data_IF_284078902246
#
_entry.id   IF_284078902246
#
_cell.length_a   1.000
_cell.length_b   1.000
_cell.length_c   1.000
_cell.angle_alpha   90.00
_cell.angle_beta   90.00
_cell.angle_gamma   90.00
#
_symmetry.space_group_name_H-M   'P 1'
#
loop_
_entity.id
_entity.type
_entity.pdbx_description
1 polymer ?
#
# COMPACT_ATOMS: atom_id res chain seq x y z
N UNK A 1 0.92 -6.84 -2.47
CA UNK A 1 0.10 -7.93 -1.59
C UNK A 1 -0.73 -7.09 -0.79
N UNK A 2 -0.42 -6.23 0.04
CA UNK A 2 -1.74 -5.42 0.95
C UNK A 2 -2.37 -4.44 0.06
N UNK A 3 -2.08 -3.84 -1.24
CA UNK A 3 -3.17 -3.14 -1.60
C UNK A 3 -4.10 -3.87 -2.77
N UNK A 4 -3.45 -5.53 -2.53
CA UNK A 4 -4.35 -6.24 -3.43
C UNK A 4 -5.60 -6.37 -2.93
N UNK A 5 -5.23 -6.94 -1.36
CA UNK A 5 -5.85 -7.29 0.02
C UNK A 5 -6.79 -6.34 0.18
N UNK A 6 -7.98 -6.29 0.13
CA UNK A 6 -9.78 -5.13 0.15
C UNK A 6 -9.38 -5.03 1.49
N UNK A 7 -9.59 -3.30 1.54
CA UNK A 7 -9.41 -2.54 2.87
C UNK A 7 -10.26 -3.18 4.02
N UNK A 8 -11.06 -3.81 3.47
CA UNK A 8 -12.23 -4.37 4.67
C UNK A 8 -11.25 -5.51 5.69
N UNK A 9 -10.30 -6.47 5.04
CA UNK A 9 -9.31 -7.81 5.64
C UNK A 9 -8.04 -7.12 5.90
N UNK A 10 -7.49 -5.76 5.39
CA UNK A 10 -6.29 -5.21 6.17
C UNK A 10 -6.03 -5.46 7.54
N UNK A 11 -5.01 -5.86 8.15
CA UNK A 11 -4.43 -6.20 9.26
C UNK A 11 -4.71 -4.54 10.29
N UNK A 12 -4.19 -4.15 9.92
CA UNK A 12 -3.92 -2.86 10.77
C UNK A 12 -5.15 -1.57 9.90
N UNK A 13 -5.09 -0.28 10.79
CA UNK A 13 -6.89 0.45 10.55
C UNK A 13 -6.18 1.12 9.26
N UNK A 14 -4.44 1.28 8.75
CA UNK A 14 -3.99 1.79 7.83
C UNK A 14 -3.25 0.73 7.33
N UNK A 15 -3.19 0.82 5.58
CA UNK A 15 -1.94 0.37 4.67
C UNK A 15 -0.67 0.67 5.37
N UNK A 16 0.32 0.59 5.31
CA UNK A 16 1.60 0.25 5.29
C UNK A 16 2.22 1.56 4.83
N UNK A 17 3.44 2.65 5.16
CA UNK A 17 3.68 4.19 4.85
C UNK A 17 4.03 3.26 3.05
N UNK A 18 4.56 2.72 2.40
CA UNK A 18 5.21 2.54 0.92
C UNK A 18 4.31 2.39 0.37
N UNK A 19 3.17 1.74 1.05
CA UNK A 19 1.84 0.61 0.38
C UNK A 19 0.73 1.65 -0.07
N UNK A 20 0.75 3.19 0.85
CA UNK A 20 -0.03 3.90 0.57
C UNK A 20 0.58 5.32 -0.52
N UNK A 21 1.64 5.76 -0.22
CA UNK A 21 2.54 6.55 -0.90
C UNK A 21 3.10 5.77 -1.86
N UNK A 22 3.14 4.94 -2.66
CA UNK A 22 4.04 4.28 -3.82
C UNK A 22 2.92 3.12 -4.70
N UNK A 23 1.66 3.01 -3.97
CA UNK A 23 0.81 2.29 -4.95
C UNK A 23 0.69 2.96 -6.16
N UNK A 24 0.17 1.91 -7.43
CA UNK A 24 -0.79 2.10 -8.04
C UNK A 24 -2.06 2.67 -7.89
N UNK A 25 -2.77 3.76 -9.11
CA UNK A 25 -4.09 3.94 -8.72
C UNK A 25 -5.35 2.99 -9.48
N UNK A 26 -6.40 3.43 -9.22
CA UNK A 26 -7.44 2.58 -9.84
C UNK A 26 -8.53 3.95 -11.59
N UNK A 27 -7.93 3.20 -12.30
CA UNK A 27 -8.05 3.71 -13.69
C UNK A 27 -9.01 2.28 -14.90
N UNK A 28 -9.68 3.83 -15.81
CA UNK A 28 -10.32 2.90 -16.64
C UNK A 28 -9.35 2.17 -17.56
N UNK A 29 -10.00 0.48 -17.42
CA UNK A 29 -9.05 -0.13 -18.32
C UNK A 29 -9.37 -1.58 -19.04
N UNK A 30 -8.54 -2.40 -19.77
CA UNK A 30 -8.60 -3.95 -19.04
C UNK A 30 -7.63 -4.55 -19.10
N UNK A 31 -7.69 -5.50 -18.18
CA UNK A 31 -7.02 -6.37 -17.60
C UNK A 31 -7.36 -8.11 -17.72
N UNK A 32 -6.49 -8.73 -17.73
CA UNK A 32 -6.60 -10.29 -18.21
C UNK A 32 -5.93 -10.78 -16.47
N UNK A 33 -6.47 -11.59 -16.21
CA UNK A 33 -6.35 -12.36 -14.68
C UNK A 33 -6.28 -13.73 -15.03
N UNK A 34 -5.73 -14.42 -14.17
CA UNK A 34 -5.32 -15.79 -14.16
C UNK A 34 -5.63 -16.46 -13.04
N UNK A 35 -6.38 -17.47 -12.75
CA UNK A 35 -6.93 -17.76 -11.68
C UNK A 35 -6.90 -19.35 -11.46
N UNK A 36 -5.38 -19.98 -10.35
CA UNK A 36 -5.26 -21.02 -10.81
C UNK A 36 -4.26 -21.09 -9.08
N UNK A 37 -4.41 -22.58 -8.32
CA UNK A 37 -4.50 -22.46 -7.24
C UNK A 37 -3.01 -22.38 -6.12
N UNK A 38 -2.28 -22.14 -7.03
CA UNK A 38 -0.52 -21.80 -7.06
C UNK A 38 -0.01 -20.89 -7.20
N UNK A 39 -0.72 -20.36 -8.30
CA UNK A 39 -0.41 -19.01 -8.48
C UNK A 39 -1.18 -17.99 -9.22
N UNK A 40 -1.02 -16.72 -9.49
CA UNK A 40 -1.78 -15.65 -9.67
C UNK A 40 -0.80 -14.65 -10.52
N UNK A 41 -1.10 -14.19 -11.61
CA UNK A 41 -0.71 -13.51 -12.81
C UNK A 41 -1.73 -12.63 -12.98
N UNK A 42 -1.29 -11.16 -13.57
CA UNK A 42 -2.06 -10.13 -13.69
C UNK A 42 -1.66 -9.29 -15.27
N UNK A 43 -2.45 -8.80 -15.92
CA UNK A 43 -1.64 -8.17 -17.03
C UNK A 43 -2.77 -6.80 -17.51
N UNK A 44 -2.54 -5.79 -17.79
CA UNK A 44 -3.51 -4.46 -18.30
C UNK A 44 -3.24 -3.69 -17.97
N UNK A 45 -4.10 -2.61 -19.28
CA UNK A 45 -3.93 -1.47 -20.29
C UNK A 45 -5.04 -0.36 -19.12
N UNK A 46 -4.29 0.51 -18.73
CA UNK A 46 -5.15 1.54 -18.20
C UNK A 46 -4.90 2.83 -18.58
N UNK A 47 -6.08 3.47 -18.86
CA UNK A 47 -6.09 5.48 -19.12
C UNK A 47 -5.83 6.18 -18.46
N UNK A 48 -5.93 7.30 -18.40
CA UNK A 48 -6.54 8.05 -17.22
C UNK A 48 -8.13 8.45 -17.16
N UNK A 49 -8.80 9.11 -16.10
CA UNK A 49 -9.84 9.38 -16.08
C UNK A 49 -10.81 9.64 -17.61
N UNK A 50 -12.18 9.75 -17.08
CA UNK A 50 -13.08 9.42 -18.27
C UNK A 50 -13.51 10.80 -18.84
N UNK A 51 -12.97 11.70 -18.09
CA UNK A 51 -12.86 13.56 -18.53
C UNK A 51 -12.67 14.02 -19.80
N UNK A 52 -12.93 14.45 -20.89
CA UNK A 52 -12.41 14.49 -21.87
C UNK A 52 -12.18 16.27 -22.10
N UNK A 53 -11.16 16.27 -22.34
CA UNK A 53 -10.00 17.44 -22.34
C UNK A 53 -9.08 17.69 -23.59
N UNK A 54 -9.60 18.68 -24.82
CA UNK A 54 -8.58 18.78 -26.06
C UNK A 54 -7.59 19.29 -25.49
N UNK A 55 -7.11 19.86 -24.68
CA UNK A 55 -5.98 20.82 -24.70
C UNK A 55 -5.01 19.67 -23.69
N UNK A 56 -5.80 18.43 -23.24
CA UNK A 56 -5.30 17.29 -22.42
C UNK A 56 -4.45 16.40 -23.52
N UNK A 57 -3.38 15.92 -23.50
CA UNK A 57 -2.78 14.69 -23.78
C UNK A 57 -3.19 13.47 -22.87
N UNK A 58 -3.80 12.60 -23.09
CA UNK A 58 -4.03 11.38 -21.45
C UNK A 58 -3.21 10.60 -21.63
N UNK A 59 -2.98 9.92 -20.47
CA UNK A 59 -1.72 9.39 -20.37
C UNK A 59 -2.37 7.99 -20.03
N UNK A 60 -1.13 6.99 -20.32
CA UNK A 60 -1.71 5.71 -20.35
C UNK A 60 -0.96 4.89 -19.19
N UNK A 61 -1.29 3.75 -18.72
CA UNK A 61 -0.40 2.85 -17.98
C UNK A 61 -0.86 1.38 -18.08
N UNK A 62 0.77 0.85 -18.56
CA UNK A 62 0.67 -0.87 -18.24
C UNK A 62 0.87 -1.32 -17.18
N UNK A 63 0.35 -2.12 -16.65
CA UNK A 63 0.52 -3.15 -15.23
C UNK A 63 0.84 -4.22 -15.90
N UNK A 64 1.86 -4.62 -14.68
CA UNK A 64 1.51 -6.55 -14.88
C UNK A 64 2.11 -6.87 -12.70
N UNK A 65 1.42 -8.03 -12.63
CA UNK A 65 1.61 -7.91 -11.32
C UNK A 65 1.96 -10.05 -11.28
N UNK A 66 2.87 -10.72 -10.87
CA UNK A 66 2.70 -11.96 -10.82
C UNK A 66 2.71 -12.72 -8.85
N UNK A 67 2.41 -13.98 -8.91
CA UNK A 67 2.66 -14.39 -7.50
C UNK A 67 2.35 -15.61 -7.88
N UNK A 68 3.21 -16.69 -6.58
CA UNK A 68 3.74 -17.90 -6.96
C UNK A 68 3.57 -18.10 -4.75
N UNK A 69 3.19 -19.42 -5.05
CA UNK A 69 2.83 -20.43 -3.54
C UNK A 69 3.76 -21.29 -3.46
N UNK A 70 5.07 -21.37 -3.70
CA UNK A 70 5.70 -22.46 -2.94
C UNK A 70 5.66 -23.54 -1.57
N UNK A 71 4.85 -23.06 -0.89
CA UNK A 71 4.23 -23.85 0.39
C UNK A 71 2.63 -23.47 0.12
N UNK A 72 2.04 -24.61 0.27
CA UNK A 72 0.32 -24.19 0.47
C UNK A 72 -0.15 -25.51 0.66
N UNK A 73 -0.73 -25.33 2.06
CA UNK A 73 -1.06 -26.67 2.85
C UNK A 73 -2.11 -25.92 3.84
N UNK A 74 -2.71 -27.02 4.80
CA UNK A 74 -3.64 -26.20 5.75
C UNK A 74 -3.20 -25.53 6.27
N UNK A 75 -1.81 -26.39 6.93
CA UNK A 75 -1.24 -24.97 8.45
C UNK A 75 0.16 -23.97 7.79
N UNK A 76 0.23 -23.98 6.28
CA UNK A 76 1.33 -23.33 6.09
C UNK A 76 0.90 -22.51 4.89
N UNK A 77 1.89 -21.43 4.50
CA UNK A 77 1.88 -20.66 3.21
C UNK A 77 3.07 -19.92 3.39
N UNK A 78 4.04 -19.93 1.79
CA UNK A 78 4.62 -18.91 1.40
C UNK A 78 4.01 -18.41 0.52
N UNK A 79 4.16 -17.10 0.31
CA UNK A 79 3.90 -16.34 -0.79
C UNK A 79 5.18 -15.40 -1.22
N UNK A 80 5.40 -15.64 -2.77
CA UNK A 80 6.36 -14.80 -3.55
C UNK A 80 6.09 -13.79 -4.54
N UNK A 81 5.59 -12.69 -4.63
CA UNK A 81 5.13 -11.91 -5.76
C UNK A 81 6.22 -10.84 -6.16
N UNK A 82 5.84 -10.69 -7.10
CA UNK A 82 6.59 -9.18 -7.67
C UNK A 82 5.20 -8.48 -8.70
N UNK A 83 5.77 -7.16 -9.00
CA UNK A 83 4.64 -6.30 -9.93
C UNK A 83 5.65 -5.10 -10.43
N UNK A 84 5.36 -4.62 -11.47
CA UNK A 84 5.77 -3.21 -12.27
C UNK A 84 4.43 -2.74 -13.06
N UNK A 85 4.53 -1.26 -13.16
CA UNK A 85 3.87 -0.36 -13.70
C UNK A 85 4.62 0.44 -14.57
N UNK A 86 4.42 0.83 -15.71
CA UNK A 86 4.95 1.78 -16.53
C UNK A 86 3.67 2.88 -16.54
N UNK A 87 3.88 3.81 -16.52
CA UNK A 87 3.11 5.05 -16.84
C UNK A 87 3.73 6.37 -17.79
N UNK A 88 3.21 6.43 -18.67
CA UNK A 88 3.04 7.44 -19.46
C UNK A 88 2.43 8.83 -18.80
N UNK A 89 3.08 10.05 -18.64
CA UNK A 89 2.31 10.88 -18.09
C UNK A 89 1.12 11.63 -18.54
N UNK A 90 0.19 11.93 -17.98
CA UNK A 90 -0.82 13.23 -19.08
C UNK A 90 0.36 14.62 -19.54
N UNK A 91 -0.10 15.27 -20.40
CA UNK A 91 0.24 16.50 -21.34
C UNK A 91 -0.54 17.74 -21.15
N UNK A 92 -0.87 18.73 -20.57
CA UNK A 92 -1.16 19.60 -20.90
C UNK A 92 -0.61 20.62 -21.83
N UNK A 93 -1.26 20.94 -22.96
CA UNK A 93 -0.95 21.53 -24.26
C UNK A 93 -0.82 22.86 -23.79
N UNK A 94 -1.51 23.53 -23.86
CA UNK A 94 -2.14 25.04 -23.44
C UNK A 94 -0.83 25.03 -22.28
N UNK A 95 -0.99 24.59 -21.30
CA UNK A 95 -0.05 25.27 -20.09
C UNK A 95 1.65 24.82 -20.37
N UNK A 96 1.35 23.60 -20.97
CA UNK A 96 2.87 22.94 -21.51
C UNK A 96 3.31 22.16 -20.61
N UNK A 97 2.96 21.51 -19.71
CA UNK A 97 2.75 21.30 -18.14
C UNK A 97 2.70 19.63 -18.32
N UNK A 98 2.91 18.62 -17.42
CA UNK A 98 2.84 17.14 -17.28
C UNK A 98 1.86 17.13 -15.69
N UNK A 99 0.81 16.58 -16.05
CA UNK A 99 0.50 16.26 -14.77
C UNK A 99 1.09 16.34 -13.70
N UNK A 100 1.01 16.98 -12.59
CA UNK A 100 2.12 16.57 -10.70
C UNK A 100 1.79 15.21 -10.39
N UNK A 101 2.73 14.26 -9.82
CA UNK A 101 2.29 13.29 -9.70
C UNK A 101 2.53 13.03 -8.29
N UNK A 102 1.48 12.79 -7.35
CA UNK A 102 1.68 12.57 -6.05
C UNK A 102 1.26 11.30 -5.68
N UNK A 103 3.02 11.22 -4.58
CA UNK A 103 2.80 10.25 -3.81
C UNK A 103 3.31 10.36 -2.43
N UNK A 104 2.03 9.91 -1.63
CA UNK A 104 1.56 10.70 -0.49
C UNK A 104 1.37 9.46 1.05
N UNK A 105 1.77 9.58 2.11
CA UNK A 105 1.29 8.23 3.15
C UNK A 105 0.21 9.31 4.05
N UNK A 106 -0.41 8.61 4.59
CA UNK A 106 -1.29 8.95 5.59
C UNK A 106 -0.29 9.14 7.44
N UNK A 107 -0.25 9.50 8.54
CA UNK A 107 -0.30 9.87 9.32
C UNK A 107 -1.14 8.66 10.57
N UNK A 108 -0.87 7.57 10.20
CA UNK A 108 -1.79 6.37 10.78
C UNK A 108 -3.13 6.57 11.12
N UNK A 109 -4.05 7.36 10.50
CA UNK A 109 -5.40 7.62 10.91
C UNK A 109 -5.69 8.77 9.94
N UNK A 110 -7.07 8.48 9.06
CA UNK A 110 -7.71 9.41 8.36
C UNK A 110 -8.89 10.92 9.04
N UNK A 111 -7.91 10.31 10.81
CA UNK A 111 -8.47 11.83 11.22
C UNK A 111 -8.04 12.62 11.40
N UNK A 112 -6.48 12.62 10.95
CA UNK A 112 -5.21 13.49 11.19
C UNK A 112 -4.78 14.23 9.81
N UNK A 113 -4.85 15.11 9.48
CA UNK A 113 -4.60 16.03 8.45
C UNK A 113 -3.01 16.56 8.12
N UNK A 114 -2.23 15.42 8.75
CA UNK A 114 -1.31 16.45 8.78
C UNK A 114 -0.49 15.24 7.64
N UNK A 115 0.93 15.74 6.57
CA UNK A 115 1.26 15.04 5.45
C UNK A 115 2.62 15.39 5.93
N UNK A 116 3.64 14.24 6.33
CA UNK A 116 4.71 13.82 6.33
C UNK A 116 5.76 13.72 5.05
N UNK A 117 5.09 12.96 4.27
CA UNK A 117 5.31 12.57 2.90
C UNK A 117 4.52 12.69 2.56
N UNK A 118 4.28 13.02 1.18
CA UNK A 118 4.19 13.87 -0.03
C UNK A 118 2.80 14.71 0.21
N UNK A 119 3.57 15.98 0.82
CA UNK A 119 3.22 17.47 0.90
C UNK A 119 2.69 17.93 -0.54
N UNK A 120 4.01 18.08 -0.72
CA UNK A 120 3.51 18.87 -2.29
C UNK A 120 3.65 17.69 -3.54
N UNK A 121 3.22 18.19 -4.67
CA UNK A 121 3.36 16.93 -5.81
C UNK A 121 4.64 17.32 -6.99
N UNK A 122 4.73 15.95 -7.43
CA UNK A 122 6.19 16.27 -8.24
C UNK A 122 5.70 16.21 -9.77
N UNK A 123 6.30 17.29 -9.88
CA UNK A 123 6.17 18.27 -11.30
C UNK A 123 7.07 17.56 -12.18
N UNK A 124 6.94 18.23 -13.39
CA UNK A 124 7.50 17.78 -14.57
C UNK A 124 7.79 16.36 -15.40
N UNK A 125 7.34 15.41 -14.74
CA UNK A 125 7.48 14.13 -14.76
C UNK A 125 6.22 13.38 -16.39
N UNK A 126 7.67 12.95 -16.95
CA UNK A 126 7.26 12.65 -18.35
C UNK A 126 6.61 11.34 -18.43
N UNK A 127 7.16 10.54 -17.40
CA UNK A 127 6.94 9.20 -17.94
C UNK A 127 7.35 7.90 -15.86
N UNK A 128 7.28 7.77 -15.74
CA UNK A 128 7.46 6.51 -14.29
C UNK A 128 6.99 5.37 -14.80
N UNK A 129 8.20 4.31 -13.66
CA UNK A 129 7.67 3.16 -13.49
C UNK A 129 7.91 2.57 -11.89
N UNK A 130 6.98 1.84 -11.44
CA UNK A 130 6.47 1.48 -10.25
C UNK A 130 6.92 0.17 -9.92
N UNK A 131 7.80 -0.18 -9.16
CA UNK A 131 8.59 -1.64 -9.32
C UNK A 131 7.76 -2.36 -7.91
N UNK A 132 7.34 -3.28 -7.28
CA UNK A 132 7.31 -3.89 -6.18
C UNK A 132 7.52 -5.35 -6.32
N UNK A 133 8.09 -5.43 -4.62
CA UNK A 133 8.50 -7.13 -4.15
C UNK A 133 7.56 -7.56 -2.87
N UNK A 134 7.04 -8.54 -3.18
CA UNK A 134 6.63 -9.44 -1.94
C UNK A 134 6.57 -10.53 -1.58
N UNK A 135 6.90 -10.43 0.11
CA UNK A 135 6.95 -11.94 0.45
C UNK A 135 5.61 -11.90 2.01
N UNK A 136 4.74 -13.32 1.60
CA UNK A 136 4.42 -13.41 3.02
C UNK A 136 4.60 -14.93 3.62
N UNK A 137 4.35 -15.12 4.71
CA UNK A 137 4.52 -16.39 5.30
C UNK A 137 3.66 -16.38 6.46
N UNK A 138 3.09 -17.95 6.08
CA UNK A 138 1.95 -18.14 7.69
C UNK A 138 2.43 -19.74 8.01
N UNK A 139 2.26 -19.82 9.20
CA UNK A 139 2.67 -21.21 10.26
C UNK A 139 1.07 -21.18 11.13
N UNK A 140 0.33 -22.26 10.87
CA UNK A 140 -0.88 -22.00 12.28
C UNK A 140 -1.07 -20.47 12.32
N UNK A 141 -0.66 -19.83 13.77
CA UNK A 141 -1.21 -18.52 14.05
C UNK A 141 -0.63 -17.47 14.26
N UNK A 142 0.71 -17.72 13.30
CA UNK A 142 1.65 -16.90 13.23
C UNK A 142 1.92 -16.69 11.45
N UNK A 143 2.21 -15.46 11.33
CA UNK A 143 2.43 -14.74 10.00
C UNK A 143 3.04 -13.52 9.59
N UNK A 144 3.78 -13.71 8.62
CA UNK A 144 4.91 -12.27 8.31
C UNK A 144 4.73 -12.22 7.09
N UNK A 145 4.15 -10.55 6.70
CA UNK A 145 4.15 -9.72 4.89
C UNK A 145 5.22 -8.91 5.19
N UNK A 146 6.14 -8.89 3.87
CA UNK A 146 6.62 -7.81 3.29
C UNK A 146 6.64 -7.32 2.38
N UNK A 147 6.74 -6.03 1.99
CA UNK A 147 6.41 -5.63 0.35
C UNK A 147 7.78 -4.37 0.64
N UNK A 148 8.42 -4.73 -0.91
CA UNK A 148 9.38 -3.49 -0.69
C UNK A 148 8.80 -2.55 -2.29
N UNK A 149 8.60 -1.01 -2.41
CA UNK A 149 8.34 -0.67 -3.59
C UNK A 149 9.35 0.29 -4.14
N UNK A 150 9.53 0.45 -5.46
CA UNK A 150 10.35 1.54 -5.63
C UNK A 150 9.75 2.26 -6.92
N UNK A 151 9.76 4.11 -6.89
CA UNK A 151 9.14 4.75 -8.14
C UNK A 151 10.17 5.11 -8.50
N UNK A 152 10.82 5.08 -10.17
CA UNK A 152 11.39 5.84 -10.58
C UNK A 152 10.69 6.54 -11.77
N UNK A 153 11.08 7.57 -11.42
CA UNK A 153 10.31 8.91 -12.39
C UNK A 153 11.42 9.57 -13.32
N UNK A 154 10.97 10.02 -14.96
CA UNK A 154 11.87 10.64 -15.56
C UNK A 154 11.49 12.05 -15.51
N UNK A 155 12.13 13.19 -15.18
CA UNK A 155 12.17 14.34 -15.37
C UNK A 155 11.64 15.07 -16.89
N UNK A 156 11.19 16.02 -17.48
CA UNK A 156 11.82 17.34 -18.33
C UNK A 156 11.80 18.40 -17.79
N UNK A 157 12.93 18.93 -17.79
CA UNK A 157 13.67 19.93 -17.15
C UNK A 157 13.17 21.31 -17.88
N UNK A 158 12.38 21.22 -18.62
CA UNK A 158 11.98 22.63 -19.03
C UNK A 158 10.55 22.42 -18.90
N UNK A 159 10.03 21.57 -18.71
CA UNK A 159 8.49 21.36 -18.29
C UNK A 159 7.86 21.04 -17.06
N UNK A 160 8.26 22.62 -15.86
CA UNK A 160 8.12 22.45 -14.66
C UNK A 160 8.39 23.69 -13.72
N UNK A 161 8.06 24.47 -12.92
CA UNK A 161 8.41 25.75 -11.99
C UNK A 161 9.38 25.59 -11.90
N UNK A 162 10.48 24.57 -11.17
CA UNK A 162 11.79 24.94 -11.22
C UNK A 162 12.66 24.17 -11.91
N UNK A 163 13.56 24.20 -12.09
CA UNK A 163 14.50 23.95 -12.55
C UNK A 163 15.43 22.69 -11.86
N UNK A 164 15.28 21.37 -11.83
CA UNK A 164 16.20 20.48 -11.64
C UNK A 164 17.47 19.68 -12.34
N UNK A 165 18.64 19.89 -11.73
CA UNK A 165 19.66 19.72 -12.95
C UNK A 165 20.13 18.48 -12.78
N UNK A 166 18.70 17.36 -12.52
CA UNK A 166 18.73 16.23 -12.68
C UNK A 166 17.61 16.00 -13.58
N UNK A 167 17.91 14.51 -14.28
CA UNK A 167 16.54 14.19 -15.39
C UNK A 167 15.72 13.01 -14.97
N UNK A 168 15.94 12.73 -13.75
CA UNK A 168 15.39 11.33 -12.73
C UNK A 168 15.55 11.47 -11.62
N UNK A 169 14.79 10.86 -10.96
CA UNK A 169 14.15 10.51 -9.56
C UNK A 169 14.07 9.83 -9.20
N UNK A 170 14.17 8.85 -7.64
CA UNK A 170 14.19 7.71 -7.31
C UNK A 170 13.54 7.53 -6.21
N UNK A 171 12.45 7.03 -5.45
CA UNK A 171 11.77 7.11 -4.11
C UNK A 171 11.76 5.56 -3.98
N UNK A 172 11.91 5.41 -3.14
CA UNK A 172 11.52 4.15 -2.25
C UNK A 172 11.16 3.60 -1.14
N UNK A 173 10.87 2.69 -0.84
CA UNK A 173 10.25 2.57 0.98
C UNK A 173 10.08 0.92 1.41
N UNK A 174 9.72 0.83 2.39
CA UNK A 174 9.63 -0.75 2.15
C UNK A 174 8.74 -1.03 3.99
N UNK A 175 8.35 -1.91 4.16
CA UNK A 175 7.68 -2.35 5.35
C UNK A 175 8.00 -3.46 6.35
N UNK A 176 7.86 -4.12 6.93
CA UNK A 176 7.61 -5.66 7.62
C UNK A 176 6.47 -5.82 8.47
N UNK A 177 5.36 -6.72 8.50
CA UNK A 177 4.27 -6.71 9.66
C UNK A 177 4.30 -8.02 10.08
N UNK A 178 3.93 -8.39 10.80
CA UNK A 178 3.70 -9.64 11.56
C UNK A 178 2.68 -9.57 12.32
N UNK A 179 1.95 -10.71 12.75
CA UNK A 179 0.93 -11.04 13.73
C UNK A 179 0.59 -12.73 14.05
N UNK A 180 -0.02 -12.54 15.36
CA UNK A 180 -0.40 -13.61 16.28
C UNK A 180 -1.69 -13.84 16.74
N UNK A 181 -2.34 -14.89 16.21
CA UNK A 181 -3.51 -15.05 16.71
C UNK A 181 -3.60 -15.79 17.97
N UNK A 182 -3.96 -15.32 19.25
CA UNK A 182 -3.25 -15.91 20.43
C UNK A 182 -5.11 -16.42 20.74
N UNK A 183 -6.33 -17.12 19.89
CA UNK A 183 -7.54 -17.93 19.80
C UNK A 183 -6.89 -19.32 18.95
N UNK A 184 -5.64 -18.91 18.04
CA UNK A 184 -5.59 -20.07 17.40
C UNK A 184 -6.00 -20.35 15.60
N UNK A 185 -6.54 -19.21 15.14
CA UNK A 185 -6.99 -18.86 13.76
C UNK A 185 -5.56 -18.81 13.03
N UNK A 186 -5.69 -19.04 12.11
CA UNK A 186 -4.73 -18.74 10.83
C UNK A 186 -5.47 -17.33 10.19
N UNK A 187 -4.33 -16.76 9.55
CA UNK A 187 -4.46 -15.79 8.69
C UNK A 187 -4.89 -16.67 7.01
N UNK A 188 -6.11 -15.92 6.83
CA UNK A 188 -6.51 -16.37 5.73
C UNK A 188 -6.13 -15.82 4.29
N UNK A 189 -5.32 -16.78 4.06
CA UNK A 189 -4.71 -16.65 2.59
C UNK A 189 -5.02 -17.29 1.25
N UNK A 190 -5.08 -16.44 0.63
CA UNK A 190 -5.78 -17.03 -0.92
C UNK A 190 -4.30 -16.91 -2.26
N UNK A 191 -4.29 -18.06 -2.62
CA UNK A 191 -3.29 -18.00 -3.33
C UNK A 191 -3.41 -18.03 -4.69
N UNK A 192 -4.91 -18.06 -5.15
CA UNK A 192 -5.54 -17.89 -6.53
C UNK A 192 -5.85 -16.36 -6.84
N UNK A 193 -5.44 -15.30 -5.95
CA UNK A 193 -5.75 -13.72 -5.91
C UNK A 193 -3.98 -13.25 -5.22
N UNK A 194 -3.51 -13.83 -5.23
CA UNK A 194 -2.12 -13.69 -4.03
C UNK A 194 -2.34 -12.56 -3.11
N UNK A 195 -3.55 -12.36 -2.19
CA UNK A 195 -3.70 -11.64 -1.33
C UNK A 195 -3.99 -12.47 -0.47
N UNK A 196 -4.50 -11.67 0.74
CA UNK A 196 -5.30 -12.14 2.19
C UNK A 196 -6.94 -11.70 2.17
N UNK A 197 -8.07 -13.15 2.10
CA UNK A 197 -9.23 -12.76 2.88
C UNK A 197 -10.09 -12.57 3.96
N UNK A 198 -10.92 -12.96 4.32
CA UNK A 198 -11.90 -12.50 5.57
C UNK A 198 -11.41 -13.30 6.78
N UNK A 199 -11.08 -12.82 7.29
CA UNK A 199 -11.01 -13.59 8.54
C UNK A 199 -12.09 -14.60 9.34
N UNK A 200 -11.95 -15.66 9.51
CA UNK A 200 -12.96 -16.70 10.57
C UNK A 200 -12.91 -16.55 11.56
N UNK A 201 -13.50 -16.29 12.83
CA UNK A 201 -12.97 -17.11 14.33
C UNK A 201 -13.18 -18.51 13.74
N UNK A 202 -12.42 -18.93 14.72
CA UNK A 202 -12.55 -20.72 15.04
C UNK A 202 -14.11 -20.78 15.98
N UNK A 203 -14.42 -19.60 17.02
CA UNK A 203 -15.85 -19.61 17.45
C UNK A 203 -16.51 -18.15 17.69
N UNK A 204 -17.63 -18.05 16.84
CA UNK A 204 -17.71 -16.68 16.97
C UNK A 204 -18.49 -16.29 18.73
N UNK A 205 -17.62 -14.84 18.95
CA UNK A 205 -18.48 -14.22 19.98
C UNK A 205 -19.56 -14.55 20.55
N UNK A 206 -19.60 -15.23 21.70
CA UNK A 206 -20.88 -15.99 22.04
C UNK A 206 -20.92 -16.08 23.63
N UNK A 207 -20.58 -15.22 24.52
CA UNK A 207 -20.35 -14.68 25.78
C UNK A 207 -21.20 -16.20 26.60
N UNK A 208 -22.73 -16.56 26.13
CA UNK A 208 -23.45 -17.62 26.76
C UNK A 208 -23.08 -18.46 26.61
N UNK A 209 -22.02 -18.96 25.48
CA UNK A 209 -21.35 -20.01 24.69
C UNK A 209 -20.20 -20.56 25.40
N UNK A 210 -19.27 -19.28 25.74
CA UNK A 210 -18.38 -19.02 26.76
C UNK A 210 -17.29 -19.06 25.75
N UNK A 211 -17.35 -18.07 24.30
CA UNK A 211 -16.79 -17.98 23.32
C UNK A 211 -16.65 -16.71 23.06
N UNK A 212 -15.28 -16.15 22.78
CA UNK A 212 -14.90 -14.85 22.48
C UNK A 212 -14.96 -14.43 21.47
N UNK A 213 -14.97 -14.80 20.30
CA UNK A 213 -14.58 -14.32 18.90
C UNK A 213 -12.69 -14.57 18.68
N UNK A 214 -11.97 -14.36 17.91
CA UNK A 214 -10.20 -14.73 18.01
C UNK A 214 -9.72 -13.07 18.22
N UNK A 215 -8.37 -13.20 18.47
CA UNK A 215 -7.96 -11.99 18.96
C UNK A 215 -6.28 -12.24 18.57
N UNK A 216 -5.97 -11.36 18.04
CA UNK A 216 -5.08 -11.07 17.12
C UNK A 216 -3.83 -9.76 17.84
N UNK A 217 -2.78 -9.67 17.80
CA UNK A 217 -1.82 -9.02 18.08
C UNK A 217 -0.90 -9.22 16.86
N UNK A 218 -0.26 -7.51 16.91
CA UNK A 218 0.05 -7.20 15.30
C UNK A 218 1.15 -6.21 15.78
N UNK A 219 2.19 -6.54 14.88
CA UNK A 219 3.44 -5.23 14.54
C UNK A 219 3.65 -4.93 13.31
N UNK A 220 4.02 -3.83 13.26
CA UNK A 220 4.35 -3.20 11.83
C UNK A 220 5.55 -2.15 11.80
N UNK A 221 6.20 -2.34 11.71
CA UNK A 221 7.25 -1.29 10.94
C UNK A 221 7.59 -0.68 9.48
N UNK A 222 7.48 -0.13 8.67
CA UNK A 222 7.59 0.43 7.76
C UNK A 222 8.15 2.13 7.46
N UNK A 223 9.03 1.89 6.27
CA UNK A 223 9.66 3.61 5.80
C UNK A 223 9.12 3.98 4.35
N UNK A 224 9.30 4.92 4.11
CA UNK A 224 9.21 5.46 3.06
C UNK A 224 9.95 6.93 2.95
N UNK A 225 10.74 6.59 1.99
CA UNK A 225 12.00 7.67 1.63
C UNK A 225 11.65 8.37 0.34
N UNK A 226 11.86 9.65 0.37
CA UNK A 226 10.92 10.65 -0.87
C UNK A 226 12.09 11.43 -0.74
N UNK A 227 13.54 11.67 -0.68
CA UNK A 227 14.09 12.80 0.16
C UNK A 227 14.89 12.76 -1.15
N UNK A 228 14.83 12.58 -2.63
CA UNK A 228 14.98 12.90 -3.81
C UNK A 228 13.53 13.78 -4.05
N UNK A 229 13.50 14.80 -4.46
CA UNK A 229 12.22 16.16 -5.19
C UNK A 229 12.85 16.35 -6.34
N UNK A 230 11.51 16.74 -7.03
CA UNK A 230 11.71 17.97 -8.61
C UNK A 230 11.69 19.79 -7.82
N UNK A 231 12.31 19.76 -6.59
CA UNK A 231 12.47 21.31 -5.62
C UNK A 231 13.23 21.05 -5.21
N UNK A 232 14.37 21.85 -4.96
CA UNK A 232 15.71 21.45 -3.66
C UNK A 232 15.07 21.68 -2.48
N UNK A 233 15.77 20.93 -1.40
CA UNK A 233 14.96 21.29 0.14
C UNK A 233 13.70 20.83 -0.04
N UNK A 234 12.79 19.89 -0.41
CA UNK A 234 11.17 19.43 -0.42
C UNK A 234 11.71 17.64 -0.19
N UNK A 235 12.85 17.15 0.16
CA UNK A 235 12.73 15.83 0.40
C UNK A 235 12.21 15.42 1.68
N UNK A 236 11.42 14.29 1.84
CA UNK A 236 10.79 13.88 2.87
C UNK A 236 10.99 12.48 3.32
N UNK A 237 10.86 11.97 4.46
CA UNK A 237 11.19 10.37 4.94
C UNK A 237 10.32 10.11 6.18
N UNK A 238 9.25 9.25 5.98
CA UNK A 238 8.53 8.66 7.13
C UNK A 238 8.69 7.53 7.66
N UNK A 239 9.06 7.37 8.43
CA UNK A 239 9.17 6.03 9.72
C UNK A 239 7.60 5.82 10.40
N UNK A 240 7.06 4.63 10.63
CA UNK A 240 6.41 4.04 11.05
C UNK A 240 6.13 3.23 11.85
N UNK A 241 6.24 3.07 12.97
CA UNK A 241 6.28 2.01 13.93
C UNK A 241 4.53 1.50 14.53
N UNK A 242 4.06 0.38 14.34
CA UNK A 242 2.55 -0.15 14.53
C UNK A 242 2.74 -1.21 15.66
N UNK A 243 1.72 -0.94 16.91
CA UNK A 243 1.33 -1.97 17.24
C UNK A 243 0.18 -2.41 17.54
N UNK A 244 -0.76 -3.58 17.31
CA UNK A 244 -2.29 -3.56 17.18
C UNK A 244 -2.23 -4.42 17.81
N UNK A 245 -3.60 -4.51 18.52
CA UNK A 245 -4.92 -5.67 18.45
C UNK A 245 -6.13 -5.57 18.14
N UNK A 246 -6.27 -7.04 17.59
CA UNK A 246 -7.84 -7.29 16.74
C UNK A 246 -8.07 -7.93 17.37
N UNK A 247 -9.87 -7.54 17.63
CA UNK A 247 -10.82 -8.33 18.06
C UNK A 247 -11.80 -8.81 16.80
N UNK A 248 -11.82 -10.01 16.48
CA UNK A 248 -13.37 -10.66 15.48
C UNK A 248 -13.68 -11.46 16.05
N UNK A 249 -14.71 -10.47 16.49
CA UNK A 249 -16.53 -11.39 16.98
C UNK A 249 -17.13 -12.24 15.89
N UNK A 250 -17.02 -11.93 14.98
CA UNK A 250 -17.74 -12.60 13.75
C UNK A 250 -16.78 -12.49 12.59
N UNK A 251 -17.48 -13.13 11.43
CA UNK A 251 -16.78 -12.94 10.30
C UNK A 251 -17.01 -11.26 9.55
N UNK A 252 -18.01 -10.86 10.36
CA UNK A 252 -18.89 -9.44 9.71
C UNK A 252 -18.17 -8.25 10.85
N UNK A 253 -18.03 -8.24 12.28
CA UNK A 253 -17.96 -7.99 12.92
C UNK A 253 -16.74 -7.65 13.73
N UNK A 254 -15.53 -6.45 13.43
CA UNK A 254 -14.67 -6.57 13.98
C UNK A 254 -14.36 -5.29 15.33
N UNK A 255 -13.30 -5.45 15.99
CA UNK A 255 -12.94 -3.76 16.37
C UNK A 255 -11.27 -4.08 16.26
N UNK A 256 -11.00 -3.51 15.95
CA UNK A 256 -8.88 -3.20 15.68
C UNK A 256 -8.49 -2.16 16.63
N UNK A 257 -7.50 -2.20 17.18
CA UNK A 257 -6.93 -1.28 17.99
C UNK A 257 -5.19 -0.47 17.68
N UNK A 258 -4.99 0.08 16.81
CA UNK A 258 -3.28 0.48 17.05
C UNK A 258 -2.73 1.65 17.78
N UNK A 259 -1.61 1.39 18.06
CA UNK A 259 -0.83 2.45 18.57
C UNK A 259 0.18 2.62 17.67
N UNK A 260 0.59 3.67 17.48
CA UNK A 260 1.72 4.15 15.94
C UNK A 260 2.81 5.39 16.94
N UNK A 261 3.41 4.69 16.52
CA UNK A 261 4.79 6.25 16.41
C UNK A 261 5.07 6.16 15.22
N UNK A 262 5.85 7.50 14.93
CA UNK A 262 6.32 8.23 13.97
C UNK A 262 7.56 9.22 14.00
N UNK A 263 8.24 8.81 13.14
CA UNK A 263 9.15 10.13 12.45
C UNK A 263 8.89 10.34 11.43
N UNK A 264 9.17 11.47 11.11
CA UNK A 264 9.24 12.85 9.83
C UNK A 264 10.29 13.55 9.56
N UNK A 265 10.69 13.16 8.65
CA UNK A 265 12.15 14.71 8.30
C UNK A 265 11.23 15.13 7.03
N UNK A 266 11.10 16.35 7.22
CA UNK A 266 10.91 17.05 5.98
C UNK A 266 12.31 18.48 6.08
N UNK A 267 12.84 18.44 4.81
CA UNK A 267 13.71 19.15 4.32
C UNK A 267 14.55 19.33 5.71
N UNK A 268 15.23 20.47 6.26
CA UNK A 268 15.61 20.29 7.53
C UNK A 268 15.19 20.22 8.75
N UNK A 269 13.99 19.28 8.72
CA UNK A 269 12.73 19.98 10.23
C UNK A 269 12.70 18.05 10.49
N UNK A 270 13.50 17.61 11.50
CA UNK A 270 12.84 16.68 12.37
C UNK A 270 11.45 16.78 13.42
N UNK A 271 10.60 16.10 13.08
CA UNK A 271 10.10 15.05 14.44
C UNK A 271 8.79 13.98 14.64
N UNK A 272 8.56 13.56 15.34
CA UNK A 272 7.98 13.00 15.78
C UNK A 272 6.45 12.62 16.49
N UNK A 273 5.74 11.78 16.90
CA UNK A 273 4.65 12.00 17.19
C UNK A 273 3.92 10.45 17.54
N UNK A 274 3.00 10.43 18.34
CA UNK A 274 1.98 9.33 18.59
C UNK A 274 1.04 9.71 18.21
N UNK A 275 0.25 8.09 17.79
CA UNK A 275 -1.22 8.40 17.28
C UNK A 275 -1.93 7.29 17.92
N UNK A 276 -2.91 7.59 18.09
CA UNK A 276 -3.91 6.15 18.82
C UNK A 276 -5.19 5.79 18.06
N UNK A 277 -5.32 5.05 17.56
CA UNK A 277 -6.11 4.59 16.34
C UNK A 277 -7.10 3.36 17.13
N UNK A 278 -8.69 3.42 17.39
CA UNK A 278 -9.67 2.85 17.27
C UNK A 278 -10.74 2.68 15.77
N UNK A 279 -10.77 1.08 15.64
CA UNK A 279 -11.85 0.98 14.40
C UNK A 279 -13.33 -0.08 14.83
N UNK A 280 -14.10 0.18 14.76
CA UNK A 280 -15.33 -1.01 14.83
C UNK A 280 -16.02 -1.11 13.53
N UNK A 281 -15.47 -1.89 12.94
CA UNK A 281 -15.99 -2.38 11.48
C UNK A 281 -17.11 -3.31 11.25
N UNK A 282 -18.56 -3.18 10.41
CA UNK A 282 -19.40 -4.10 10.06
C UNK A 282 -19.05 -4.29 8.44
N UNK A 283 -19.32 -5.62 8.08
CA UNK A 283 -19.60 -6.10 6.49
C UNK A 283 -20.49 -6.53 6.28
N UNK A 284 -21.28 -6.15 5.41
CA UNK A 284 -22.07 -6.96 4.76
C UNK A 284 -21.93 -7.03 3.62
#
# INVERSE_FOLDING_TARGET
MEYATSSRYISFIERAVPSDAYKVNREPGIMFETIKPNWYWTIGLFGNGIDYDREVEEGYSINTRGSFAPVLTETSYVHLGAGINYRKNAFDKDAEEYQGVRLRAREGTRAIDARLLGRDDIEGVSDFTRMNLEFAAGFNSWWVQSEYYRVNLNLNPDKGDVRVDDDSLTLDGWYVQTGYFLTGERRNYRAFSGDFGQQVPNANFNPSEGTWGAFEVLFRYGIGDSREHSRPGRGQKLERYTAGLNWYMTPEVMAKFNIIYLEGERDDIEGDGWVYGMRLQYIF
#
